data_IF_877632022208
#
_entry.id   IF_877632022208
#
_cell.length_a   1.000
_cell.length_b   1.000
_cell.length_c   1.000
_cell.angle_alpha   90.00
_cell.angle_beta   90.00
_cell.angle_gamma   90.00
#
_symmetry.space_group_name_H-M   'P 1'
#
loop_
_entity.id
_entity.type
_entity.pdbx_description
1 polymer ?
#
# COMPACT_ATOMS: atom_id res chain seq x y z
N UNK A 1 -11.09 2.19 17.84
CA UNK A 1 -10.21 1.78 16.32
C UNK A 1 -10.07 3.33 15.99
N UNK A 2 -8.88 3.25 15.19
CA UNK A 2 -8.65 4.36 14.15
C UNK A 2 -7.61 3.99 13.11
N UNK A 3 -7.54 4.49 11.97
CA UNK A 3 -6.78 4.40 10.82
C UNK A 3 -7.41 3.36 9.45
N UNK A 4 -6.53 2.84 8.69
CA UNK A 4 -7.03 2.38 7.38
C UNK A 4 -7.61 1.25 7.60
N UNK A 5 -9.00 0.56 7.04
CA UNK A 5 -9.78 -0.08 7.57
C UNK A 5 -10.69 -0.79 8.97
N UNK A 6 -10.41 0.86 9.74
CA UNK A 6 -10.96 0.84 11.15
C UNK A 6 -12.59 -0.01 10.98
N UNK A 7 -13.44 1.12 10.30
CA UNK A 7 -15.01 1.01 9.77
C UNK A 7 -14.86 -0.67 9.58
N UNK A 8 -13.88 -1.35 8.53
CA UNK A 8 -14.84 -2.52 8.14
C UNK A 8 -14.32 -3.72 9.13
N UNK A 9 -12.98 -3.29 9.65
CA UNK A 9 -12.81 -4.10 11.00
C UNK A 9 -13.18 -4.19 12.35
N UNK A 10 -13.90 -2.60 12.39
CA UNK A 10 -14.69 -2.75 13.56
C UNK A 10 -16.11 -2.95 13.48
N UNK A 11 -16.34 -3.51 12.21
CA UNK A 11 -18.02 -4.12 11.74
C UNK A 11 -17.99 -5.44 11.26
N UNK A 12 -16.95 -5.89 11.01
CA UNK A 12 -16.64 -7.90 10.67
C UNK A 12 -16.81 -7.86 9.12
N UNK A 13 -16.88 -8.97 8.86
CA UNK A 13 -16.86 -9.51 7.55
C UNK A 13 -17.49 -9.46 7.08
N UNK A 14 -18.72 -8.95 5.74
CA UNK A 14 -19.92 -9.23 5.08
C UNK A 14 -20.76 -10.04 5.56
N UNK A 15 -22.40 -10.61 6.06
CA UNK A 15 -22.76 -11.65 6.44
C UNK A 15 -22.22 -12.03 7.78
N UNK A 16 -21.49 -11.54 8.26
CA UNK A 16 -20.91 -12.98 9.40
C UNK A 16 -21.93 -13.26 10.36
N UNK A 17 -22.70 -12.86 10.33
CA UNK A 17 -24.02 -12.99 11.43
C UNK A 17 -24.79 -14.61 10.83
N UNK A 18 -24.35 -14.78 9.86
CA UNK A 18 -25.22 -15.95 8.96
C UNK A 18 -23.87 -17.05 8.97
N UNK A 19 -22.30 -16.48 9.41
CA UNK A 19 -21.70 -17.94 9.25
C UNK A 19 -20.58 -17.38 10.44
N UNK A 20 -20.79 -18.29 11.46
CA UNK A 20 -20.07 -18.27 12.97
C UNK A 20 -18.75 -18.52 11.72
N UNK A 21 -17.98 -18.96 11.53
CA UNK A 21 -16.58 -19.28 11.28
C UNK A 21 -16.10 -17.77 10.41
N UNK A 22 -16.69 -17.21 10.40
CA UNK A 22 -15.91 -15.27 9.54
C UNK A 22 -15.75 -14.01 10.73
N UNK A 23 -14.81 -13.50 9.97
CA UNK A 23 -14.49 -12.35 11.13
C UNK A 23 -16.17 -11.80 11.69
N UNK A 24 -16.34 -11.83 12.93
CA UNK A 24 -17.20 -10.78 13.53
C UNK A 24 -17.07 -9.37 13.75
N UNK A 25 -15.57 -8.92 13.44
CA UNK A 25 -15.38 -7.33 13.84
C UNK A 25 -14.82 -7.21 15.26
N UNK A 26 -14.62 -6.42 15.27
CA UNK A 26 -13.61 -5.46 16.58
C UNK A 26 -14.45 -4.86 18.23
N UNK A 27 -15.97 -4.74 17.43
CA UNK A 27 -16.88 -4.00 18.39
C UNK A 27 -16.87 -4.70 19.47
N UNK A 28 -16.29 -5.85 20.34
CA UNK A 28 -16.25 -5.68 21.79
C UNK A 28 -14.36 -5.99 22.19
N UNK A 29 -13.94 -5.59 21.71
CA UNK A 29 -12.25 -4.93 21.93
C UNK A 29 -12.39 -3.36 21.85
N UNK A 30 -13.45 -2.83 20.94
CA UNK A 30 -13.32 -1.13 21.06
C UNK A 30 -14.37 -0.07 21.50
N UNK A 31 -14.54 0.83 22.16
CA UNK A 31 -16.08 1.39 21.98
C UNK A 31 -16.68 1.76 20.75
N UNK A 32 -15.78 2.38 20.09
CA UNK A 32 -15.85 3.06 18.74
C UNK A 32 -14.90 3.20 17.70
N UNK A 33 -14.56 2.99 16.56
CA UNK A 33 -14.48 3.20 15.77
C UNK A 33 -14.15 4.73 14.65
N UNK A 34 -13.01 4.61 13.89
CA UNK A 34 -13.35 6.04 13.27
C UNK A 34 -12.97 5.84 11.72
N UNK A 35 -14.23 5.60 10.66
CA UNK A 35 -13.57 5.46 9.35
C UNK A 35 -13.25 7.65 8.52
N UNK A 36 -12.49 7.45 7.23
CA UNK A 36 -12.45 8.85 7.24
C UNK A 36 -11.10 9.19 7.82
N UNK A 37 -10.76 10.87 7.61
CA UNK A 37 -9.87 11.20 8.48
C UNK A 37 -9.88 11.14 9.67
N UNK A 38 -8.86 11.27 10.38
CA UNK A 38 -9.00 11.72 11.76
C UNK A 38 -8.88 12.86 12.76
N UNK A 39 -8.96 13.73 11.66
CA UNK A 39 -8.61 15.43 12.34
C UNK A 39 -10.17 15.69 12.59
N UNK A 40 -11.59 14.66 12.09
CA UNK A 40 -13.13 15.01 12.44
C UNK A 40 -13.08 14.33 14.49
N UNK A 41 -12.14 13.66 14.97
CA UNK A 41 -12.10 13.34 16.39
C UNK A 41 -11.52 15.34 16.94
N UNK A 42 -10.74 16.02 16.10
CA UNK A 42 -9.74 17.17 17.16
C UNK A 42 -11.08 17.80 17.86
N UNK A 43 -12.53 17.69 17.35
CA UNK A 43 -13.27 18.66 18.63
C UNK A 43 -13.73 17.94 19.28
N UNK A 44 -14.10 16.71 19.44
CA UNK A 44 -13.79 15.53 20.77
C UNK A 44 -13.02 15.80 21.57
N UNK A 45 -11.42 15.64 20.89
CA UNK A 45 -10.60 15.73 22.12
C UNK A 45 -10.27 17.31 22.64
N UNK A 46 -11.13 18.26 22.18
CA UNK A 46 -10.93 19.11 22.67
C UNK A 46 -12.27 19.84 23.80
N UNK A 47 -13.07 18.68 23.40
CA UNK A 47 -14.34 18.95 24.70
C UNK A 47 -14.10 18.02 25.76
N UNK A 48 -15.15 19.05 26.57
CA UNK A 48 -14.74 18.08 28.12
C UNK A 48 -16.49 17.19 28.39
N UNK A 49 -17.18 17.12 27.33
CA UNK A 49 -18.37 16.52 27.32
C UNK A 49 -18.81 14.62 27.18
N UNK A 50 -16.93 14.69 26.68
CA UNK A 50 -16.88 13.29 26.23
C UNK A 50 -18.24 12.25 25.31
N UNK A 51 -18.94 13.47 24.99
CA UNK A 51 -19.86 12.90 23.58
C UNK A 51 -19.58 12.77 22.19
N UNK A 52 -18.87 11.23 21.79
CA UNK A 52 -18.42 10.80 20.98
C UNK A 52 -19.11 10.62 19.79
N UNK A 53 -20.55 10.24 20.20
CA UNK A 53 -21.56 9.70 19.22
C UNK A 53 -22.21 10.43 18.28
N UNK A 54 -21.85 11.83 18.44
CA UNK A 54 -22.14 13.14 17.78
C UNK A 54 -21.15 13.13 16.61
N UNK A 55 -19.83 12.84 16.37
CA UNK A 55 -18.80 13.09 15.46
C UNK A 55 -18.88 12.43 14.53
N UNK A 56 -18.39 12.94 13.52
CA UNK A 56 -18.73 12.36 12.21
C UNK A 56 -17.86 11.77 11.98
N UNK A 57 -17.98 10.68 11.17
CA UNK A 57 -16.85 9.28 11.20
C UNK A 57 -16.85 8.19 12.19
N UNK A 58 -17.48 8.82 13.39
CA UNK A 58 -17.51 7.82 13.92
C UNK A 58 -18.78 6.44 13.84
N UNK A 59 -17.75 5.16 13.85
CA UNK A 59 -19.27 3.66 14.21
C UNK A 59 -18.74 3.14 15.40
N UNK A 60 -20.07 2.65 15.97
CA UNK A 60 -20.60 2.68 17.76
C UNK A 60 -21.38 1.48 17.79
N UNK A 61 -21.49 0.45 18.41
CA UNK A 61 -22.95 -0.21 18.81
C UNK A 61 -23.43 0.16 19.72
N UNK A 62 -24.63 0.26 19.71
CA UNK A 62 -25.92 0.53 20.45
C UNK A 62 -27.02 0.15 20.10
N UNK A 63 -28.23 -0.50 21.42
CA UNK A 63 -29.36 -1.19 21.22
C UNK A 63 -29.47 -2.49 20.34
N UNK A 64 -28.03 -3.07 20.06
CA UNK A 64 -28.06 -4.21 19.36
C UNK A 64 -27.53 -3.88 17.60
N UNK A 65 -27.21 -2.73 17.42
CA UNK A 65 -27.26 -2.40 15.92
C UNK A 65 -25.82 -1.53 15.82
N UNK A 66 -25.07 -1.61 14.41
CA UNK A 66 -24.18 -0.69 14.41
C UNK A 66 -24.79 0.96 13.79
N UNK A 67 -24.26 1.89 14.58
CA UNK A 67 -24.55 3.37 14.17
C UNK A 67 -23.38 3.56 13.72
N UNK A 68 -23.40 4.28 12.22
CA UNK A 68 -22.40 4.56 11.29
C UNK A 68 -22.56 6.14 11.43
N UNK A 69 -21.78 6.82 11.77
CA UNK A 69 -22.11 8.71 11.32
C UNK A 69 -21.62 8.97 10.04
N UNK A 70 -21.75 9.70 9.47
CA UNK A 70 -21.46 10.07 8.23
C UNK A 70 -19.64 10.99 7.74
N UNK A 71 -19.17 9.86 7.40
CA UNK A 71 -17.50 10.57 7.55
C UNK A 71 -17.41 12.05 6.38
N UNK A 72 -16.51 13.04 7.13
CA UNK A 72 -15.77 14.31 6.57
C UNK A 72 -15.05 13.71 5.37
N UNK A 73 -15.07 14.68 4.74
CA UNK A 73 -13.98 14.64 3.56
C UNK A 73 -12.58 15.16 4.22
N UNK A 74 -12.11 14.84 3.37
CA UNK A 74 -10.65 15.66 3.65
C UNK A 74 -10.23 16.79 3.80
N UNK A 75 -9.42 17.42 4.79
CA UNK A 75 -9.02 18.71 4.71
C UNK A 75 -7.51 18.85 4.64
N UNK A 76 -7.23 19.16 3.77
CA UNK A 76 -5.77 19.58 2.83
C UNK A 76 -4.86 20.89 4.11
N UNK A 77 -5.58 21.29 5.16
CA UNK A 77 -5.43 22.31 5.88
C UNK A 77 -4.75 21.52 6.87
N UNK A 78 -5.34 20.33 7.25
CA UNK A 78 -4.90 19.30 8.46
C UNK A 78 -3.43 18.95 7.88
N UNK A 79 -3.14 18.57 6.53
CA UNK A 79 -2.18 17.54 6.46
C UNK A 79 -0.85 18.51 5.62
N UNK A 80 -1.20 19.83 5.95
CA UNK A 80 0.22 20.78 5.89
C UNK A 80 1.60 20.34 6.56
N UNK A 81 1.08 20.02 8.10
CA UNK A 81 2.10 20.10 9.04
C UNK A 81 2.36 18.92 9.77
N UNK A 82 3.31 18.37 10.30
CA UNK A 82 3.03 17.23 11.27
C UNK A 82 4.53 17.84 12.08
N UNK A 83 4.12 17.50 13.41
CA UNK A 83 4.92 18.00 14.60
C UNK A 83 5.96 16.62 14.91
N UNK A 84 7.31 16.74 14.63
CA UNK A 84 8.18 15.74 14.36
C UNK A 84 8.64 15.28 15.99
N UNK A 85 8.50 16.32 16.91
CA UNK A 85 9.73 16.49 17.84
C UNK A 85 8.18 15.68 18.76
N UNK A 86 7.24 15.05 18.68
CA UNK A 86 5.84 14.53 19.18
C UNK A 86 5.96 13.37 19.28
N UNK A 87 7.19 12.57 18.93
CA UNK A 87 6.72 10.88 18.03
C UNK A 87 7.72 10.07 19.45
N UNK A 88 6.57 9.37 20.18
CA UNK A 88 7.67 8.85 21.34
C UNK A 88 7.97 6.96 21.12
N UNK A 89 8.62 6.25 21.23
CA UNK A 89 8.60 4.97 21.52
C UNK A 89 8.41 4.62 23.11
N UNK A 90 7.99 3.13 23.26
CA UNK A 90 8.11 2.77 24.33
C UNK A 90 9.33 1.90 24.97
N UNK A 91 10.37 3.03 25.64
CA UNK A 91 11.24 2.65 26.37
C UNK A 91 11.44 2.19 28.11
N UNK A 92 12.56 1.57 28.58
CA UNK A 92 12.46 0.93 30.00
C UNK A 92 11.78 1.25 30.85
N UNK A 93 11.56 2.83 30.47
CA UNK A 93 11.57 3.80 32.03
C UNK A 93 10.13 4.28 31.83
N UNK A 94 9.63 4.35 30.24
CA UNK A 94 8.30 5.11 30.01
C UNK A 94 8.88 5.57 28.29
N UNK A 95 7.63 6.51 27.98
CA UNK A 95 8.33 7.17 26.50
C UNK A 95 9.58 7.80 26.57
N UNK A 96 9.91 7.15 25.37
CA UNK A 96 11.45 7.97 24.97
C UNK A 96 10.86 8.67 23.53
N UNK A 97 11.32 9.86 23.29
CA UNK A 97 11.79 10.30 21.92
C UNK A 97 12.43 9.70 21.24
N UNK A 98 11.41 9.34 19.83
CA UNK A 98 12.29 9.35 18.76
C UNK A 98 13.13 9.59 17.70
N UNK A 99 14.36 9.51 17.24
CA UNK A 99 15.07 10.68 16.48
C UNK A 99 14.39 10.03 14.93
N UNK A 100 13.41 10.77 13.98
CA UNK A 100 12.98 10.65 13.34
C UNK A 100 13.97 10.49 12.12
N UNK A 101 14.36 9.68 11.09
CA UNK A 101 15.48 9.13 10.07
C UNK A 101 14.92 9.49 8.55
N UNK A 102 13.80 9.55 8.85
CA UNK A 102 13.05 9.13 7.32
C UNK A 102 11.49 9.37 7.70
N UNK A 103 10.95 9.98 6.50
CA UNK A 103 9.72 9.93 6.94
C UNK A 103 8.96 10.06 5.38
N UNK A 104 7.59 9.88 5.49
CA UNK A 104 6.39 10.28 4.15
C UNK A 104 5.81 11.60 4.15
N UNK A 105 5.90 11.63 2.99
CA UNK A 105 5.16 13.25 1.87
C UNK A 105 4.23 13.15 1.50
N UNK A 106 2.91 13.16 2.08
CA UNK A 106 1.85 13.00 1.01
C UNK A 106 1.75 14.15 -0.06
N UNK A 107 0.90 13.39 -1.33
CA UNK A 107 1.00 14.14 -2.56
C UNK A 107 -0.21 13.51 -2.70
N UNK A 108 -0.14 12.09 -3.05
CA UNK A 108 -1.68 11.71 -2.86
C UNK A 108 -1.91 10.58 -2.73
N UNK A 109 -3.32 10.14 -1.90
CA UNK A 109 -3.64 8.90 -1.56
C UNK A 109 -4.86 8.52 -2.35
N UNK A 110 -4.13 7.45 -2.92
CA UNK A 110 -5.43 6.58 -3.69
C UNK A 110 -4.53 6.25 -4.71
N UNK A 111 -4.79 4.92 -5.39
CA UNK A 111 -4.23 4.47 -6.86
C UNK A 111 -5.20 4.40 -8.21
N UNK A 112 -4.61 5.31 -8.92
CA UNK A 112 -5.49 5.79 -10.31
C UNK A 112 -5.75 4.23 -11.07
N UNK A 113 -5.37 3.12 -10.26
CA UNK A 113 -5.64 1.86 -11.22
C UNK A 113 -6.80 1.01 -10.08
N UNK A 114 -6.67 1.54 -9.06
CA UNK A 114 -8.03 1.16 -8.19
C UNK A 114 -9.20 1.85 -8.21
N UNK A 115 -9.16 3.05 -9.19
CA UNK A 115 -10.51 3.49 -9.68
C UNK A 115 -10.99 2.61 -10.91
N UNK A 116 -10.47 2.29 -11.27
CA UNK A 116 -11.13 0.68 -12.63
C UNK A 116 -11.55 -0.51 -11.79
N UNK A 117 -12.82 -0.28 -12.34
CA UNK A 117 -14.22 -1.08 -11.45
C UNK A 117 -14.23 -2.15 -12.78
N UNK A 118 -13.57 -3.51 -12.94
CA UNK A 118 -14.30 -4.41 -13.66
C UNK A 118 -14.47 -5.91 -13.14
N UNK A 119 -14.86 -6.76 -14.21
CA UNK A 119 -14.54 -8.24 -13.46
C UNK A 119 -13.59 -8.83 -14.05
N UNK A 120 -13.48 -9.74 -12.74
CA UNK A 120 -12.28 -10.44 -13.15
C UNK A 120 -12.41 -12.15 -12.85
N UNK A 121 -11.67 -13.44 -13.96
CA UNK A 121 -12.00 -14.55 -13.68
C UNK A 121 -10.61 -14.67 -12.85
N UNK A 122 -11.37 -15.27 -11.18
CA UNK A 122 -9.89 -15.67 -10.24
C UNK A 122 -9.83 -17.16 -9.99
N UNK A 123 -8.75 -17.99 -10.77
CA UNK A 123 -8.88 -19.42 -10.88
C UNK A 123 -8.98 -20.03 -9.28
N UNK A 124 -9.63 -21.00 -9.10
CA UNK A 124 -9.72 -21.75 -8.14
C UNK A 124 -8.38 -22.30 -7.51
N UNK A 125 -7.86 -21.78 -6.10
CA UNK A 125 -6.59 -22.50 -5.54
C UNK A 125 -6.21 -24.01 -5.78
N UNK A 126 -4.93 -23.88 -6.28
CA UNK A 126 -3.75 -25.03 -6.45
C UNK A 126 -3.96 -26.51 -5.47
N UNK A 127 -4.44 -25.36 -3.78
CA UNK A 127 -4.09 -26.08 -2.64
C UNK A 127 -4.97 -25.22 -1.75
N UNK A 128 -5.48 -25.58 -0.66
CA UNK A 128 -5.91 -25.57 0.68
C UNK A 128 -5.81 -26.13 1.72
N UNK A 129 -5.47 -25.65 2.57
CA UNK A 129 -4.90 -26.37 3.47
C UNK A 129 -3.86 -27.51 3.88
N UNK A 130 -2.91 -27.02 3.24
CA UNK A 130 -1.88 -27.85 2.59
C UNK A 130 -2.00 -28.69 1.71
N UNK A 131 -3.45 -28.91 1.18
CA UNK A 131 -3.97 -30.14 0.67
C UNK A 131 -4.29 -30.06 -0.78
N UNK A 132 -3.75 -30.37 -2.10
CA UNK A 132 -4.57 -30.23 -3.54
C UNK A 132 -5.98 -29.87 -3.30
N UNK A 133 -6.42 -29.06 -4.50
CA UNK A 133 -7.39 -28.82 -4.72
C UNK A 133 -7.93 -29.16 -6.07
N UNK A 134 -9.01 -30.28 -6.12
CA UNK A 134 -9.15 -31.03 -7.18
C UNK A 134 -10.32 -30.41 -8.29
N UNK A 135 -10.49 -29.29 -8.33
CA UNK A 135 -11.30 -28.91 -9.06
C UNK A 135 -10.19 -27.87 -9.79
N UNK A 136 -10.51 -27.40 -10.94
CA UNK A 136 -10.09 -26.84 -12.07
C UNK A 136 -11.54 -25.69 -12.45
N UNK A 137 -11.07 -24.14 -13.01
CA UNK A 137 -11.72 -23.41 -13.70
C UNK A 137 -11.51 -22.03 -12.81
N UNK A 138 -12.32 -21.17 -12.73
CA UNK A 138 -12.55 -19.87 -12.08
C UNK A 138 -13.46 -19.56 -11.86
N UNK A 139 -13.56 -18.30 -11.19
CA UNK A 139 -14.68 -17.41 -10.32
C UNK A 139 -14.67 -16.39 -10.21
N UNK A 140 -15.47 -15.65 -11.07
CA UNK A 140 -15.56 -14.42 -11.64
C UNK A 140 -16.50 -13.35 -10.12
N UNK A 141 -15.31 -12.24 -9.68
CA UNK A 141 -15.86 -11.83 -8.84
C UNK A 141 -15.52 -10.14 -9.69
N UNK A 142 -16.17 -9.28 -9.15
CA UNK A 142 -15.72 -7.82 -9.45
C UNK A 142 -14.84 -7.34 -8.68
N UNK A 143 -14.13 -6.03 -8.97
CA UNK A 143 -12.52 -5.69 -8.61
C UNK A 143 -12.80 -4.03 -9.19
N UNK A 144 -11.83 -3.52 -8.32
CA UNK A 144 -11.54 -2.45 -8.51
C UNK A 144 -9.89 -2.14 -8.20
N UNK A 145 -9.31 -2.28 -9.44
CA UNK A 145 -7.51 -2.01 -9.44
C UNK A 145 -7.20 -4.17 -8.86
N UNK A 146 -6.22 -3.75 -8.25
CA UNK A 146 -5.55 -5.39 -7.46
C UNK A 146 -6.27 -6.00 -6.72
N UNK A 147 -6.78 -7.48 -7.25
CA UNK A 147 -7.66 -8.31 -6.46
C UNK A 147 -7.67 -8.26 -5.26
N UNK A 148 -6.12 -8.19 -4.57
CA UNK A 148 -5.37 -8.68 -3.11
C UNK A 148 -5.30 -7.11 -2.27
N UNK A 149 -5.64 -5.82 -3.06
CA UNK A 149 -5.33 -4.56 -2.31
C UNK A 149 -7.03 -4.22 -1.55
N UNK A 150 -6.57 -3.48 -0.47
CA UNK A 150 -7.43 -2.79 0.08
C UNK A 150 -7.97 -1.85 -0.47
N UNK A 151 -6.78 -0.78 -0.78
CA UNK A 151 -7.00 0.23 -1.23
C UNK A 151 -8.29 1.58 -1.74
N UNK A 152 -8.99 0.24 -2.64
CA UNK A 152 -9.93 0.64 -3.59
C UNK A 152 -11.49 0.97 -2.83
N UNK A 153 -11.54 -0.38 -1.71
CA UNK A 153 -12.35 -0.72 -0.60
C UNK A 153 -12.31 0.48 0.48
N UNK A 154 -11.50 1.25 0.81
CA UNK A 154 -10.67 1.47 2.41
C UNK A 154 -10.31 3.08 2.30
N UNK A 155 -9.02 3.19 1.08
CA UNK A 155 -8.27 4.05 1.45
C UNK A 155 -9.33 5.44 0.31
N UNK A 156 -10.04 5.29 -0.47
CA UNK A 156 -10.90 5.90 -1.76
C UNK A 156 -9.74 6.34 -2.96
N UNK A 157 -10.45 7.25 -3.07
CA UNK A 157 -9.58 8.34 -4.38
C UNK A 157 -9.13 9.17 -4.41
N UNK A 158 -9.28 9.49 -2.97
CA UNK A 158 -9.99 11.19 -2.39
C UNK A 158 -9.26 12.18 -2.55
N UNK A 159 -7.43 12.06 -2.41
CA UNK A 159 -7.06 13.55 -2.74
C UNK A 159 -5.92 13.11 -3.18
N UNK A 160 -5.67 14.45 -3.99
CA UNK A 160 -4.25 15.38 -4.65
C UNK A 160 -4.00 16.64 -3.77
N UNK A 161 -2.80 16.73 -2.95
CA UNK A 161 -2.57 17.79 -2.29
C UNK A 161 -2.23 18.92 -3.03
N UNK A 162 -2.41 20.14 -3.33
CA UNK A 162 -1.07 20.79 -4.05
C UNK A 162 -0.05 21.02 -3.84
N UNK A 163 0.98 22.25 -4.87
CA UNK A 163 2.21 21.36 -4.63
C UNK A 163 2.41 22.16 -3.63
N UNK A 164 1.76 23.18 -3.06
CA UNK A 164 2.70 24.25 -1.88
C UNK A 164 2.11 23.28 -0.58
N UNK A 165 1.11 22.61 -0.23
CA UNK A 165 0.94 21.72 0.93
C UNK A 165 2.03 20.56 0.84
N UNK A 166 2.41 20.24 -0.32
CA UNK A 166 3.73 18.94 -0.56
C UNK A 166 4.91 19.61 -0.03
N UNK A 167 5.01 21.05 -0.81
CA UNK A 167 6.65 21.50 -0.15
C UNK A 167 6.34 22.25 0.96
N UNK A 168 5.13 22.49 1.71
CA UNK A 168 5.01 22.86 3.16
C UNK A 168 5.74 21.82 4.54
N UNK A 169 4.84 19.94 3.81
CA UNK A 169 5.51 19.17 4.36
C UNK A 169 6.76 18.64 4.18
N UNK A 170 7.25 19.07 3.30
CA UNK A 170 9.01 19.00 3.03
C UNK A 170 9.70 19.89 4.09
N UNK A 171 9.58 21.44 3.84
CA UNK A 171 9.98 22.46 4.45
C UNK A 171 9.88 22.19 6.19
N UNK A 172 9.10 21.16 6.89
CA UNK A 172 8.91 20.96 8.42
C UNK A 172 9.43 19.76 8.57
N UNK A 173 10.09 18.71 7.41
CA UNK A 173 10.94 17.55 7.68
C UNK A 173 11.85 18.18 8.41
N UNK A 174 12.77 16.97 9.69
CA UNK A 174 13.68 17.19 9.98
C UNK A 174 15.04 16.95 9.73
N UNK A 175 16.09 17.86 9.83
CA UNK A 175 17.16 17.46 9.20
C UNK A 175 18.53 16.45 9.48
N UNK A 176 19.15 15.89 8.91
CA UNK A 176 20.06 15.10 9.50
C UNK A 176 21.04 15.72 10.08
N UNK A 177 22.38 15.09 10.14
CA UNK A 177 23.33 15.75 10.65
C UNK A 177 24.00 17.19 10.14
N UNK A 178 23.94 16.74 8.86
CA UNK A 178 24.79 17.19 7.49
C UNK A 178 24.36 18.60 7.34
N UNK A 179 22.81 18.75 7.35
CA UNK A 179 21.89 19.92 7.46
C UNK A 179 20.92 20.03 6.36
N UNK A 180 21.13 18.82 5.86
CA UNK A 180 20.21 18.22 4.83
C UNK A 180 18.51 17.74 5.68
N UNK A 181 17.43 18.00 4.62
CA UNK A 181 16.65 17.17 5.14
C UNK A 181 16.23 15.29 5.49
N UNK A 182 16.43 15.05 6.42
CA UNK A 182 16.39 13.53 5.85
C UNK A 182 14.92 12.80 5.02
N UNK A 183 15.35 11.71 4.59
CA UNK A 183 15.13 11.26 3.43
C UNK A 183 13.71 10.93 3.63
N UNK A 184 12.94 11.07 2.41
CA UNK A 184 10.92 10.79 2.35
C UNK A 184 10.70 9.88 1.36
N UNK A 185 9.52 9.54 1.90
CA UNK A 185 8.88 8.59 0.75
C UNK A 185 7.75 9.81 0.06
N UNK A 186 7.90 9.81 -0.97
CA UNK A 186 6.62 10.78 -1.73
C UNK A 186 5.41 9.58 -2.02
N UNK A 187 4.30 9.82 -1.29
CA UNK A 187 3.02 9.19 -1.29
C UNK A 187 2.35 9.84 -2.40
N UNK A 188 2.48 8.93 -3.96
CA UNK A 188 1.99 8.95 -5.03
C UNK A 188 1.87 7.91 -5.35
N UNK A 189 1.31 6.77 -6.01
CA UNK A 189 1.22 5.94 -6.57
C UNK A 189 2.01 5.75 -8.22
N UNK A 190 1.76 7.40 -8.70
CA UNK A 190 2.53 7.40 -9.78
C UNK A 190 2.89 8.94 -10.17
N UNK A 191 4.57 8.53 -9.81
CA UNK A 191 5.12 9.53 -9.08
C UNK A 191 6.01 10.65 -10.34
N UNK A 192 6.21 9.94 -11.41
CA UNK A 192 6.75 10.19 -12.29
C UNK A 192 6.29 11.32 -13.27
N UNK A 193 4.97 11.90 -13.10
CA UNK A 193 4.70 12.84 -13.75
C UNK A 193 5.26 14.52 -12.80
N UNK A 194 5.17 14.04 -12.22
CA UNK A 194 5.43 15.38 -11.06
C UNK A 194 6.35 15.20 -9.99
N UNK A 195 7.38 14.66 -10.41
CA UNK A 195 8.90 14.50 -10.11
C UNK A 195 10.11 15.52 -10.44
N UNK A 196 9.55 15.78 -11.56
CA UNK A 196 10.38 17.47 -11.81
C UNK A 196 10.16 18.45 -11.35
N UNK A 197 8.63 18.20 -11.25
CA UNK A 197 7.71 20.02 -10.80
C UNK A 197 8.30 20.10 -9.77
N UNK A 198 8.26 19.06 -8.55
CA UNK A 198 8.57 18.76 -7.62
C UNK A 198 9.91 19.33 -6.91
N UNK A 199 10.97 19.10 -7.49
CA UNK A 199 11.91 19.13 -7.81
C UNK A 199 12.77 20.38 -7.73
N UNK A 200 11.70 21.08 -9.20
CA UNK A 200 11.71 22.52 -9.56
C UNK A 200 12.03 23.26 -8.38
N UNK A 201 10.60 22.66 -7.34
CA UNK A 201 10.01 23.89 -6.40
C UNK A 201 10.84 23.83 -5.40
N UNK A 202 11.08 22.54 -5.22
CA UNK A 202 12.23 22.07 -4.20
C UNK A 202 13.01 23.53 -3.53
N UNK A 203 14.09 23.47 -4.96
CA UNK A 203 14.68 24.09 -5.35
C UNK A 203 14.60 25.45 -5.71
N UNK A 204 13.54 25.94 -6.32
CA UNK A 204 13.26 27.34 -5.97
C UNK A 204 13.03 28.21 -4.54
N UNK A 205 12.67 27.20 -3.52
CA UNK A 205 12.06 27.81 -2.34
C UNK A 205 13.75 27.21 -1.29
N UNK A 206 14.61 26.59 -1.82
CA UNK A 206 15.75 26.55 -0.91
C UNK A 206 15.66 25.77 0.06
N UNK A 207 14.95 24.49 -0.30
CA UNK A 207 15.11 22.91 0.56
C UNK A 207 16.23 22.28 0.63
N UNK A 208 17.18 22.07 1.16
CA UNK A 208 18.01 20.98 0.70
C UNK A 208 17.52 19.42 0.99
N UNK A 209 17.18 18.94 0.54
CA UNK A 209 17.07 17.25 0.47
C UNK A 209 18.10 16.48 0.26
N UNK A 210 18.42 15.27 0.80
CA UNK A 210 19.14 14.33 0.75
C UNK A 210 18.74 13.26 -0.20
N UNK A 211 17.35 12.94 -0.53
CA UNK A 211 17.23 11.91 -0.77
C UNK A 211 15.42 11.85 -1.26
N UNK A 212 14.77 11.18 -2.51
CA UNK A 212 13.23 11.07 -2.11
C UNK A 212 13.02 9.30 -2.67
N UNK A 213 12.28 8.90 -1.99
CA UNK A 213 12.15 7.66 -2.29
C UNK A 213 10.74 7.45 -3.09
N UNK A 214 10.85 6.60 -4.07
CA UNK A 214 9.31 6.40 -4.83
C UNK A 214 8.58 5.29 -4.86
N UNK A 215 7.92 4.92 -4.85
CA UNK A 215 6.98 3.62 -4.63
C UNK A 215 6.41 3.73 -6.17
N UNK A 216 6.28 2.93 -7.38
CA UNK A 216 4.97 2.60 -8.31
C UNK A 216 4.93 1.33 -8.91
N UNK A 217 4.05 1.30 -9.71
CA UNK A 217 3.63 0.09 -10.41
C UNK A 217 4.91 -0.43 -11.45
N UNK A 218 5.15 -1.64 -11.97
CA UNK A 218 5.99 -1.65 -12.72
C UNK A 218 5.37 -0.99 -14.27
N UNK A 219 4.04 -1.22 -14.79
CA UNK A 219 3.65 -0.05 -15.90
C UNK A 219 3.78 0.65 -16.17
N UNK A 220 3.97 1.63 -14.56
CA UNK A 220 3.62 3.26 -14.89
C UNK A 220 5.50 3.31 -15.05
N UNK A 221 6.22 2.36 -13.80
CA UNK A 221 7.63 3.19 -14.47
C UNK A 221 8.18 3.22 -15.78
N UNK A 222 7.72 1.78 -16.92
CA UNK A 222 7.84 2.03 -18.08
C UNK A 222 7.49 2.65 -18.82
N UNK A 223 6.15 3.10 -18.74
CA UNK A 223 5.71 4.18 -19.55
C UNK A 223 6.13 5.46 -19.16
N UNK A 224 6.63 5.61 -17.72
CA UNK A 224 7.32 7.15 -17.12
C UNK A 224 8.38 7.09 -17.11
N UNK A 225 9.56 6.43 -18.34
CA UNK A 225 10.45 6.21 -18.83
C UNK A 225 11.15 7.91 -18.55
N UNK A 226 10.67 8.70 -19.92
CA UNK A 226 11.04 9.81 -20.37
C UNK A 226 11.19 10.83 -18.91
N UNK A 227 9.50 10.84 -18.24
CA UNK A 227 9.50 11.59 -17.19
C UNK A 227 10.65 11.29 -15.88
N UNK A 228 10.53 10.05 -15.74
CA UNK A 228 11.58 9.64 -15.18
C UNK A 228 13.22 10.22 -15.24
N UNK A 229 13.13 10.05 -16.41
CA UNK A 229 14.45 10.43 -16.55
C UNK A 229 15.41 11.87 -16.46
N UNK A 230 14.07 13.00 -17.23
CA UNK A 230 13.81 14.23 -16.97
C UNK A 230 13.79 14.61 -15.41
N UNK A 231 13.19 14.17 -14.59
CA UNK A 231 13.60 14.04 -13.00
C UNK A 231 15.14 13.61 -12.45
N UNK A 232 15.53 12.52 -13.10
CA UNK A 232 16.42 11.88 -12.50
C UNK A 232 17.68 13.01 -13.12
N UNK A 233 17.70 14.06 -13.94
CA UNK A 233 18.69 14.42 -14.73
C UNK A 233 18.66 16.56 -13.88
N UNK A 234 17.64 16.37 -12.98
CA UNK A 234 17.49 17.59 -12.41
C UNK A 234 17.76 16.99 -10.90
N UNK A 235 17.63 15.99 -10.49
CA UNK A 235 18.30 15.43 -9.09
C UNK A 235 19.65 15.61 -9.36
N UNK A 236 20.19 14.86 -10.43
CA UNK A 236 21.96 14.99 -10.37
C UNK A 236 22.20 16.48 -10.20
N UNK A 237 21.89 17.34 -10.92
CA UNK A 237 22.43 19.00 -10.54
C UNK A 237 22.17 19.35 -9.31
N UNK A 238 21.25 19.50 -8.42
CA UNK A 238 20.41 19.27 -7.12
C UNK A 238 21.68 18.28 -6.21
N UNK A 239 22.43 17.23 -6.59
CA UNK A 239 22.80 16.60 -5.35
C UNK A 239 21.56 15.51 -4.53
N UNK A 240 20.52 15.43 -5.39
CA UNK A 240 19.24 14.76 -4.92
C UNK A 240 19.75 13.19 -5.38
N UNK A 241 19.45 12.16 -4.40
CA UNK A 241 19.28 10.64 -4.66
C UNK A 241 18.10 10.51 -5.17
N UNK A 242 17.48 9.71 -5.79
CA UNK A 242 16.28 8.88 -6.32
C UNK A 242 16.44 7.73 -5.85
N UNK A 243 15.76 6.90 -4.84
CA UNK A 243 15.70 5.83 -4.60
C UNK A 243 14.64 5.20 -4.94
N UNK A 244 13.99 4.50 -6.49
CA UNK A 244 12.67 3.36 -6.48
C UNK A 244 12.88 2.69 -5.14
N UNK A 245 12.29 2.61 -4.05
CA UNK A 245 12.18 2.31 -2.54
C UNK A 245 11.41 0.69 -2.95
N UNK A 246 10.09 0.92 -3.72
CA UNK A 246 8.96 0.24 -3.93
C UNK A 246 8.70 -0.38 -5.59
N UNK A 247 8.90 -1.14 -6.23
CA UNK A 247 8.11 -1.53 -7.70
C UNK A 247 7.13 -2.65 -6.76
N UNK A 248 6.01 -2.55 -7.02
CA UNK A 248 4.64 -3.73 -7.03
C UNK A 248 4.94 -4.58 -7.97
N UNK A 249 5.83 -5.48 -8.42
CA UNK A 249 6.22 -6.65 -8.86
C UNK A 249 5.08 -7.70 -8.77
N UNK A 250 4.88 -8.00 -7.77
CA UNK A 250 4.17 -9.49 -7.03
C UNK A 250 4.19 -10.92 -7.26
N UNK A 251 4.80 -10.90 -8.82
CA UNK A 251 5.32 -12.11 -9.26
C UNK A 251 5.45 -12.14 -10.13
N UNK A 252 6.49 -13.12 -10.80
CA UNK A 252 6.98 -13.12 -12.02
C UNK A 252 6.07 -14.42 -13.31
N UNK A 253 5.08 -14.76 -12.47
CA UNK A 253 4.42 -16.04 -13.60
C UNK A 253 3.24 -15.10 -13.85
N UNK A 254 2.69 -14.89 -15.09
CA UNK A 254 1.68 -14.51 -15.84
C UNK A 254 0.33 -15.03 -14.73
N UNK A 255 -0.08 -15.84 -14.67
CA UNK A 255 -1.18 -16.89 -13.94
C UNK A 255 -1.34 -16.40 -13.21
N UNK A 256 -0.23 -15.91 -11.86
CA UNK A 256 -0.28 -15.18 -10.45
C UNK A 256 -0.94 -13.74 -11.18
N UNK A 257 -0.04 -13.02 -11.69
CA UNK A 257 -0.12 -11.89 -11.82
C UNK A 257 -1.80 -11.03 -12.72
N UNK A 258 -2.27 -12.49 -13.16
CA UNK A 258 -4.05 -12.31 -13.83
C UNK A 258 -4.77 -12.65 -12.23
N UNK A 259 -4.14 -13.49 -11.37
CA UNK A 259 -5.18 -13.45 -10.82
C UNK A 259 -5.06 -12.39 -9.52
N UNK A 260 -3.78 -11.83 -9.01
CA UNK A 260 -3.70 -10.56 -8.42
C UNK A 260 -4.40 -9.39 -9.33
N UNK A 261 -5.02 -9.54 -10.40
CA UNK A 261 -5.70 -8.50 -11.38
C UNK A 261 -4.44 -7.57 -11.05
N UNK A 262 -3.07 -7.73 -11.79
CA UNK A 262 -1.96 -6.74 -12.50
C UNK A 262 -2.10 -5.63 -13.20
N UNK A 263 -2.82 -6.15 -14.45
CA UNK A 263 -2.98 -5.95 -15.66
C UNK A 263 -1.74 -5.88 -16.72
N UNK A 264 -0.92 -6.30 -15.94
CA UNK A 264 0.14 -6.13 -17.06
C UNK A 264 0.71 -7.92 -16.99
N UNK A 265 1.61 -8.00 -17.62
CA UNK A 265 2.63 -9.41 -17.78
C UNK A 265 3.69 -9.69 -17.16
N UNK A 266 4.53 -10.58 -17.40
CA UNK A 266 6.00 -10.60 -16.49
C UNK A 266 6.67 -10.34 -17.37
N UNK A 267 6.34 -9.90 -18.27
CA UNK A 267 7.40 -9.39 -19.63
C UNK A 267 7.34 -7.90 -19.42
N UNK A 268 6.39 -6.77 -18.62
CA UNK A 268 5.96 -6.07 -17.64
C UNK A 268 7.37 -5.53 -16.77
N UNK A 269 6.74 -6.54 -15.60
CA UNK A 269 7.94 -6.68 -14.77
C UNK A 269 9.67 -6.91 -14.92
N UNK A 270 9.84 -7.14 -16.12
CA UNK A 270 11.54 -7.61 -16.71
C UNK A 270 11.71 -6.59 -17.11
N UNK A 271 11.14 -5.69 -18.05
CA UNK A 271 10.82 -4.58 -18.96
C UNK A 271 11.13 -3.45 -17.44
N UNK A 272 10.49 -3.26 -16.60
CA UNK A 272 10.96 -2.83 -15.79
C UNK A 272 11.95 -2.89 -14.80
N UNK A 273 12.60 -3.97 -14.68
CA UNK A 273 13.66 -4.42 -14.08
C UNK A 273 15.01 -3.69 -14.50
N UNK A 274 14.87 -4.36 -15.99
CA UNK A 274 15.91 -3.41 -17.22
C UNK A 274 15.59 -2.29 -16.79
N UNK A 275 15.09 -1.22 -17.20
CA UNK A 275 14.89 -0.20 -17.19
C UNK A 275 15.66 0.46 -15.98
N UNK A 276 15.48 -0.33 -14.13
CA UNK A 276 16.06 0.55 -13.64
C UNK A 276 17.84 0.04 -14.12
N UNK A 277 17.94 -1.16 -14.02
CA UNK A 277 19.43 -1.41 -14.01
C UNK A 277 20.17 -0.65 -15.00
N UNK A 278 19.42 0.09 -15.93
CA UNK A 278 20.05 1.03 -17.30
C UNK A 278 19.44 2.42 -16.66
N UNK A 279 18.89 2.43 -15.91
CA UNK A 279 18.99 4.03 -15.26
C UNK A 279 19.84 4.16 -13.97
N UNK A 280 20.51 3.08 -13.35
CA UNK A 280 21.67 2.70 -12.11
C UNK A 280 22.91 3.11 -12.79
N UNK A 281 23.27 2.83 -14.66
CA UNK A 281 24.16 3.21 -15.18
C UNK A 281 24.20 4.58 -15.97
N UNK A 282 23.02 4.69 -15.92
CA UNK A 282 23.45 6.52 -16.58
C UNK A 282 23.16 7.28 -15.30
N UNK A 283 22.98 7.34 -14.53
CA UNK A 283 22.64 8.23 -13.10
C UNK A 283 22.98 7.43 -11.64
N UNK A 284 24.48 7.09 -11.72
CA UNK A 284 24.76 6.49 -11.08
C UNK A 284 24.41 7.12 -9.20
N UNK A 285 25.11 7.74 -8.94
CA UNK A 285 25.17 8.98 -7.93
C UNK A 285 23.49 9.11 -7.66
N UNK A 286 22.58 9.69 -8.63
CA UNK A 286 21.02 10.03 -8.36
C UNK A 286 20.54 9.15 -8.28
N UNK A 287 20.59 8.06 -8.59
CA UNK A 287 19.62 6.88 -8.87
C UNK A 287 19.85 5.48 -8.02
N UNK A 288 18.92 5.01 -7.55
CA UNK A 288 18.70 3.55 -6.57
C UNK A 288 17.71 3.12 -6.98
N UNK A 289 18.16 1.35 -6.84
CA UNK A 289 16.30 0.97 -6.45
C UNK A 289 16.94 -0.73 -6.24
N UNK A 290 18.28 -1.31 -5.78
CA UNK A 290 18.69 -2.67 -6.10
C UNK A 290 18.22 -2.63 -4.36
N UNK A 291 18.31 -3.98 -3.53
CA UNK A 291 17.75 -4.07 -2.46
C UNK A 291 19.19 -3.90 -1.34
N UNK A 292 20.48 -4.37 -1.54
CA UNK A 292 21.78 -3.20 -1.65
C UNK A 292 21.40 -1.35 -1.19
N UNK A 293 20.44 -1.03 -1.75
CA UNK A 293 20.10 0.52 -1.37
C UNK A 293 19.16 0.72 -0.29
N UNK A 294 18.77 -0.34 -0.23
CA UNK A 294 17.44 -0.13 1.03
C UNK A 294 15.89 -0.30 0.14
N UNK A 295 16.15 -0.48 -1.49
CA UNK A 295 14.84 -1.05 -1.99
C UNK A 295 14.07 -2.09 -1.21
N UNK A 296 12.90 -2.35 -1.36
CA UNK A 296 12.09 -3.32 -0.84
C UNK A 296 10.26 -3.55 -2.04
N UNK A 297 11.05 -4.15 -3.04
CA UNK A 297 10.14 -4.75 -4.33
C UNK A 297 9.45 -5.71 -4.02
N UNK A 298 7.59 -5.51 -4.46
CA UNK A 298 6.63 -6.47 -3.68
C UNK A 298 7.23 -7.49 -4.39
N UNK A 299 7.19 -8.62 -3.65
CA UNK A 299 7.17 -10.03 -4.27
C UNK A 299 6.08 -11.06 -3.52
N UNK A 300 5.25 -11.77 -4.18
CA UNK A 300 4.51 -12.28 -3.05
C UNK A 300 4.47 -13.51 -3.43
N UNK A 301 4.81 -14.40 -2.43
CA UNK A 301 5.03 -15.75 -2.30
C UNK A 301 4.82 -16.80 -0.82
N UNK A 302 3.99 -17.95 -0.61
CA UNK A 302 3.43 -18.51 -1.48
C UNK A 302 2.02 -17.96 -1.67
N UNK A 303 1.62 -18.36 -2.93
CA UNK A 303 -0.09 -17.81 -3.74
C UNK A 303 -0.58 -19.38 -3.78
N UNK A 304 -2.36 -19.27 -3.19
CA UNK A 304 -3.01 -19.70 -3.37
C UNK A 304 -3.06 -21.08 -4.67
N UNK A 305 -2.31 -19.80 -5.92
CA UNK A 305 -2.17 -20.93 -6.80
C UNK A 305 -0.71 -21.29 -7.48
N UNK A 306 0.27 -21.30 -6.56
CA UNK A 306 1.53 -21.88 -6.73
C UNK A 306 1.33 -23.41 -7.68
N UNK A 307 1.56 -23.71 -8.58
CA UNK A 307 1.89 -25.40 -8.96
C UNK A 307 3.14 -25.36 -9.29
N UNK A 308 3.06 -26.67 -9.99
CA UNK A 308 4.25 -27.13 -10.68
C UNK A 308 4.80 -25.68 -11.99
N UNK A 309 3.82 -25.37 -12.42
CA UNK A 309 3.57 -24.73 -13.75
C UNK A 309 4.03 -23.15 -13.55
N UNK A 310 3.26 -23.01 -12.30
CA UNK A 310 3.59 -21.30 -11.88
C UNK A 310 4.81 -20.92 -11.17
N UNK A 311 5.42 -22.08 -10.59
CA UNK A 311 7.16 -22.33 -9.93
C UNK A 311 7.82 -22.01 -11.16
N UNK A 312 7.81 -22.99 -12.48
CA UNK A 312 8.42 -23.16 -13.40
C UNK A 312 8.46 -21.88 -13.92
N UNK A 313 7.25 -21.29 -14.36
CA UNK A 313 7.30 -20.11 -15.20
C UNK A 313 8.38 -18.61 -13.98
N UNK A 314 7.62 -18.96 -12.56
CA UNK A 314 8.66 -17.76 -11.67
C UNK A 314 9.49 -17.98 -11.70
N UNK A 315 10.51 -19.11 -11.15
CA UNK A 315 12.18 -19.74 -11.37
C UNK A 315 12.76 -19.50 -12.21
N UNK A 316 12.04 -19.35 -13.60
CA UNK A 316 12.68 -19.17 -14.98
C UNK A 316 13.18 -17.78 -14.90
N UNK A 317 12.10 -16.91 -14.66
CA UNK A 317 12.46 -15.45 -15.36
C UNK A 317 13.43 -15.15 -13.94
N UNK A 318 13.14 -15.48 -12.55
CA UNK A 318 14.28 -15.55 -11.31
C UNK A 318 15.52 -16.06 -12.12
N UNK A 319 15.55 -16.76 -12.49
CA UNK A 319 17.09 -17.37 -12.79
C UNK A 319 17.77 -16.35 -13.95
N UNK A 320 16.71 -16.49 -15.68
CA UNK A 320 17.20 -15.67 -16.14
C UNK A 320 17.99 -14.41 -16.29
N UNK A 321 16.76 -13.77 -15.22
CA UNK A 321 17.19 -12.28 -15.61
C UNK A 321 18.03 -11.97 -13.90
N UNK A 322 18.30 -12.82 -13.07
CA UNK A 322 18.96 -12.77 -12.05
C UNK A 322 18.51 -12.14 -10.77
N UNK A 323 17.44 -12.52 -10.48
CA UNK A 323 16.23 -10.89 -9.95
C UNK A 323 16.82 -11.71 -8.09
N UNK A 324 17.46 -12.54 -7.89
CA UNK A 324 17.58 -12.30 -6.53
C UNK A 324 19.19 -11.75 -6.49
N UNK A 325 20.15 -10.98 -7.07
CA UNK A 325 20.87 -10.11 -6.82
C UNK A 325 20.68 -8.44 -6.63
N UNK A 326 19.07 -8.56 -6.82
CA UNK A 326 19.06 -6.80 -7.08
C UNK A 326 17.72 -6.76 -6.40
N UNK A 327 16.70 -7.51 -6.94
CA UNK A 327 15.29 -6.81 -6.93
C UNK A 327 14.75 -7.76 -6.32
N UNK A 328 14.62 -9.20 -5.48
CA UNK A 328 13.81 -10.21 -4.48
C UNK A 328 13.97 -9.87 -3.55
N UNK A 329 13.52 -9.72 -2.23
CA UNK A 329 13.91 -9.64 -1.00
C UNK A 329 14.40 -10.94 -0.70
N UNK A 330 15.24 -10.84 0.80
CA UNK A 330 15.86 -12.23 1.19
C UNK A 330 14.88 -13.07 1.59
N UNK A 331 13.53 -12.80 2.04
CA UNK A 331 12.63 -13.71 2.33
C UNK A 331 11.23 -12.63 1.57
N UNK A 332 10.33 -13.95 0.73
CA UNK A 332 9.48 -13.43 0.51
C UNK A 332 7.92 -13.28 1.49
N UNK A 333 6.94 -12.50 1.15
CA UNK A 333 5.77 -12.73 1.77
C UNK A 333 4.59 -13.21 0.92
N UNK A 334 3.93 -14.67 2.30
CA UNK A 334 2.66 -14.85 1.87
C UNK A 334 1.88 -14.43 1.05
N UNK A 335 0.94 -14.37 0.23
CA UNK A 335 -0.48 -13.65 0.09
C UNK A 335 -1.07 -13.76 1.34
N UNK A 336 -1.42 -12.91 1.83
CA UNK A 336 -2.10 -12.22 2.85
C UNK A 336 -3.62 -11.77 2.45
N UNK A 337 -4.86 -12.37 2.73
CA UNK A 337 -6.09 -12.10 2.21
C UNK A 337 -6.46 -11.82 3.08
N UNK A 338 -6.49 -10.30 3.30
CA UNK A 338 -7.51 -9.24 4.69
C UNK A 338 -8.99 -9.17 4.12
N UNK A 339 -9.64 -9.81 4.69
CA UNK A 339 -11.33 -10.06 4.71
C UNK A 339 -12.02 -8.83 3.93
N UNK A 340 -11.69 -7.39 4.28
CA UNK A 340 -12.12 -6.33 3.01
C UNK A 340 -11.68 -6.21 1.75
N UNK A 341 -10.47 -7.07 1.46
CA UNK A 341 -9.96 -6.92 -0.16
C UNK A 341 -11.13 -7.79 -1.06
N UNK A 342 -11.10 -7.98 -2.44
CA UNK A 342 -11.60 -8.30 -3.34
C UNK A 342 -11.31 -9.43 -3.03
N UNK A 343 -10.52 -9.94 -3.28
CA UNK A 343 -10.23 -11.86 -2.72
C UNK A 343 -10.41 -12.22 -1.65
N UNK A 344 -11.49 -11.65 -0.53
CA UNK A 344 -12.17 -12.32 0.45
C UNK A 344 -13.45 -12.37 -0.53
N UNK A 345 -13.85 -11.68 -1.43
CA UNK A 345 -15.59 -11.92 -1.86
C UNK A 345 -14.81 -13.30 -2.46
N UNK A 346 -13.80 -13.23 -3.20
CA UNK A 346 -13.65 -14.69 -4.62
C UNK A 346 -13.29 -15.84 -3.31
N UNK A 347 -12.65 -16.12 -1.82
CA UNK A 347 -13.02 -16.92 -0.56
C UNK A 347 -14.85 -16.88 -0.56
N UNK A 348 -15.27 -16.34 -0.30
CA UNK A 348 -16.57 -16.36 0.31
C UNK A 348 -17.51 -16.84 -0.89
N UNK A 349 -17.42 -16.29 -2.28
CA UNK A 349 -17.53 -17.53 -3.20
C UNK A 349 -17.30 -18.99 -3.73
N UNK A 350 -15.95 -19.12 -3.37
CA UNK A 350 -15.38 -20.38 -2.93
C UNK A 350 -15.97 -20.97 -2.03
N UNK A 351 -16.38 -20.70 -0.70
CA UNK A 351 -16.80 -21.45 0.64
C UNK A 351 -18.41 -21.70 0.15
N UNK A 352 -18.88 -20.99 -0.43
CA UNK A 352 -20.68 -21.12 -0.89
C UNK A 352 -20.80 -22.50 -1.61
N UNK A 353 -19.51 -21.91 -3.11
CA UNK A 353 -19.64 -23.35 -4.17
C UNK A 353 -19.22 -24.35 -3.77
N UNK A 354 -18.29 -24.41 -2.90
CA UNK A 354 -17.60 -25.75 -2.31
C UNK A 354 -17.88 -26.88 -1.60
N UNK A 355 -18.74 -25.55 -0.68
CA UNK A 355 -18.80 -26.13 0.80
C UNK A 355 -18.08 -26.23 1.81
N UNK A 356 -16.96 -25.44 1.59
CA UNK A 356 -15.53 -25.47 2.71
C UNK A 356 -15.85 -23.98 3.25
N UNK A 357 -15.27 -24.29 4.76
CA UNK A 357 -14.74 -22.97 5.47
C UNK A 357 -13.20 -22.88 5.58
N UNK A 358 -12.66 -22.18 5.54
CA UNK A 358 -11.60 -21.50 5.60
C UNK A 358 -11.23 -20.37 7.21
N UNK A 359 -10.84 -20.89 8.06
CA UNK A 359 -10.51 -19.92 9.22
C UNK A 359 -10.00 -18.91 8.91
N UNK A 360 -9.95 -18.01 9.79
CA UNK A 360 -9.65 -16.30 10.06
C UNK A 360 -8.85 -16.56 11.27
N UNK A 361 -7.63 -15.89 11.01
CA UNK A 361 -6.93 -14.85 12.33
C UNK A 361 -6.88 -13.89 12.12
N UNK A 362 -8.23 -13.15 13.35
CA UNK A 362 -8.46 -11.53 13.14
C UNK A 362 -9.30 -11.28 12.11
N UNK A 363 -8.55 -10.38 10.95
CA UNK A 363 -8.74 -9.59 9.62
C UNK A 363 -8.27 -10.66 9.09
N UNK A 364 -7.80 -11.78 8.37
CA UNK A 364 -7.16 -12.42 7.74
C UNK A 364 -7.71 -13.82 7.65
N UNK A 365 -7.85 -14.14 6.12
CA UNK A 365 -8.04 -15.19 5.90
C UNK A 365 -6.84 -16.34 5.48
N UNK A 366 -7.17 -17.38 6.40
CA UNK A 366 -6.42 -18.21 6.30
C UNK A 366 -6.70 -19.28 5.02
N UNK A 367 -6.26 -19.43 4.06
CA UNK A 367 -6.20 -20.46 2.84
C UNK A 367 -4.89 -21.54 2.76
N UNK A 368 -4.18 -21.22 3.37
CA UNK A 368 -2.76 -21.94 3.60
C UNK A 368 -3.36 -23.82 4.44
#
# INVERSE_FOLDING_TARGET
LGGPQSNVNFLGEVDWQQYDHRFHGLKDAFTFAIHGPAEQLIPFLNSDDGQYQQVNGVLYWANGEYIVNPENKWDEANLKRIRWDNIYGIGADGPEPIKVNSVQVLHQLGCPYAAKKTQVAVDYPTNVHNKPFGKTGSITIDTCGCSFCDVARDKGLAIRLSMDAVLEQIANIPENDDGKKVPFELINENPFPVLRELLENIRARGLDISQINLVARADWLVKGEEKLRDGLSLAQSMDVRVLMSGVGFESFSDTILRNLNKGYTSKTNIEAVQLMRKLKGEYPDSFAYASSDGAIHGFIHPTPWDSADTKRDMYRNIAIYGLDKDILPSTSVPLIIHHACWLADWIRALELKEGITLNRSGSLIEWW
#
